data_IF_116324554084
#
_entry.id   IF_116324554084
#
_cell.length_a   1.000
_cell.length_b   1.000
_cell.length_c   1.000
_cell.angle_alpha   90.00
_cell.angle_beta   90.00
_cell.angle_gamma   90.00
#
_symmetry.space_group_name_H-M   'P 1'
#
loop_
_entity.id
_entity.type
_entity.pdbx_description
1 polymer ?
#
# COMPACT_ATOMS: atom_id res chain seq x y z
N UNK A 1 -57.71 -20.61 34.74
CA UNK A 1 -58.37 -20.22 33.93
C UNK A 1 -57.21 -19.10 33.01
N UNK A 2 -56.86 -19.59 31.53
CA UNK A 2 -57.88 -20.06 30.52
C UNK A 2 -56.89 -20.61 28.90
N UNK A 3 -56.29 -21.28 29.03
CA UNK A 3 -56.65 -22.35 27.81
C UNK A 3 -57.15 -21.78 26.74
N UNK A 4 -55.70 -22.06 25.38
CA UNK A 4 -56.46 -22.93 23.91
C UNK A 4 -55.52 -22.70 23.27
N UNK A 5 -54.92 -23.64 22.69
CA UNK A 5 -55.15 -24.73 21.91
C UNK A 5 -55.19 -24.02 20.27
N UNK A 6 -54.41 -24.10 19.68
CA UNK A 6 -54.42 -25.04 18.16
C UNK A 6 -54.94 -25.66 17.43
N UNK A 7 -54.56 -25.70 16.16
CA UNK A 7 -54.48 -26.64 14.76
C UNK A 7 -56.34 -25.87 14.18
N UNK A 8 -56.12 -26.11 12.25
CA UNK A 8 -55.13 -27.04 11.36
C UNK A 8 -55.33 -26.50 9.71
N UNK A 9 -54.20 -27.55 9.21
CA UNK A 9 -54.67 -27.74 7.77
C UNK A 9 -55.29 -27.02 6.99
N UNK A 10 -55.82 -26.60 6.01
CA UNK A 10 -55.77 -28.19 4.73
C UNK A 10 -55.64 -27.42 3.24
N UNK A 11 -55.49 -28.29 2.47
CA UNK A 11 -55.02 -28.25 1.46
C UNK A 11 -56.08 -27.81 -0.09
N UNK A 12 -55.61 -27.36 -1.01
CA UNK A 12 -56.03 -27.40 -2.57
C UNK A 12 -55.48 -27.29 -3.63
N UNK A 13 -55.39 -28.53 -4.64
CA UNK A 13 -54.36 -28.72 -5.65
C UNK A 13 -55.63 -28.32 -6.78
N UNK A 14 -55.09 -28.31 -8.38
CA UNK A 14 -54.92 -28.32 -9.25
C UNK A 14 -55.24 -27.10 -10.26
N UNK A 15 -54.97 -26.77 -11.28
CA UNK A 15 -54.77 -27.49 -12.64
C UNK A 15 -53.77 -27.35 -13.46
N UNK A 16 -53.19 -27.79 -14.56
CA UNK A 16 -52.22 -27.85 -15.63
C UNK A 16 -53.46 -27.85 -16.77
N UNK A 17 -52.90 -26.08 -17.59
CA UNK A 17 -53.37 -26.25 -18.98
C UNK A 17 -51.38 -26.03 -19.82
N UNK A 18 -51.17 -27.08 -20.67
CA UNK A 18 -50.49 -27.03 -21.94
C UNK A 18 -50.81 -25.77 -22.81
N UNK A 19 -49.37 -25.73 -23.30
CA UNK A 19 -49.57 -24.98 -24.78
C UNK A 19 -48.32 -25.51 -25.38
N UNK A 20 -48.09 -26.68 -25.97
CA UNK A 20 -46.59 -27.06 -26.87
C UNK A 20 -46.67 -25.86 -28.04
N UNK A 21 -45.07 -25.36 -28.68
CA UNK A 21 -44.73 -26.05 -29.94
C UNK A 21 -43.30 -25.57 -30.33
N UNK A 22 -42.27 -26.13 -30.50
CA UNK A 22 -41.38 -26.55 -32.19
C UNK A 22 -40.71 -25.09 -31.98
N UNK A 23 -38.93 -25.18 -31.75
CA UNK A 23 -38.14 -26.11 -32.97
C UNK A 23 -37.73 -24.79 -33.89
N UNK A 24 -36.39 -24.87 -33.68
CA UNK A 24 -35.56 -25.37 -35.03
C UNK A 24 -34.05 -24.69 -35.07
N UNK A 25 -33.07 -26.44 -34.83
CA UNK A 25 -31.48 -26.24 -35.29
C UNK A 25 -31.66 -25.31 -36.94
N UNK A 26 -29.99 -24.25 -36.70
CA UNK A 26 -29.52 -24.73 -37.99
C UNK A 26 -28.06 -24.77 -37.83
N UNK A 27 -26.88 -25.54 -38.03
CA UNK A 27 -25.97 -25.62 -38.59
C UNK A 27 -25.52 -24.94 -40.35
N UNK A 28 -24.79 -24.35 -40.69
CA UNK A 28 -23.79 -24.98 -41.62
C UNK A 28 -22.98 -23.44 -41.83
N UNK A 29 -21.44 -23.59 -41.64
CA UNK A 29 -20.45 -23.49 -42.51
C UNK A 29 -20.19 -22.11 -43.34
N UNK A 30 -18.82 -21.84 -43.38
CA UNK A 30 -18.12 -21.22 -44.10
C UNK A 30 -18.31 -19.96 -45.24
N UNK A 31 -17.43 -18.84 -45.02
CA UNK A 31 -16.80 -17.90 -46.17
C UNK A 31 -15.43 -17.86 -45.73
N UNK A 32 -14.05 -18.14 -46.36
CA UNK A 32 -12.96 -17.43 -46.29
C UNK A 32 -13.19 -16.39 -47.07
N UNK A 33 -12.24 -15.69 -46.34
CA UNK A 33 -11.07 -14.79 -47.23
C UNK A 33 -10.49 -13.38 -47.07
N UNK A 34 -8.98 -13.43 -46.64
CA UNK A 34 -7.86 -12.52 -47.10
C UNK A 34 -7.66 -11.47 -45.86
N UNK A 35 -6.82 -10.92 -45.53
CA UNK A 35 -5.66 -10.20 -45.70
C UNK A 35 -4.71 -10.07 -44.46
N UNK A 36 -3.37 -10.60 -44.92
CA UNK A 36 -2.41 -10.46 -45.10
C UNK A 36 -1.57 -9.29 -44.08
N UNK A 37 -1.07 -9.25 -43.52
CA UNK A 37 0.23 -8.02 -43.26
C UNK A 37 1.45 -8.16 -42.62
N UNK A 38 2.14 -8.35 -43.05
CA UNK A 38 3.85 -9.24 -42.76
C UNK A 38 3.79 -7.66 -41.43
N UNK A 39 4.62 -8.35 -40.38
CA UNK A 39 5.59 -7.08 -39.53
C UNK A 39 7.13 -7.68 -39.65
N UNK A 40 7.55 -7.06 -40.37
CA UNK A 40 9.41 -7.66 -40.35
C UNK A 40 9.97 -7.70 -39.23
N UNK A 41 10.57 -8.28 -38.76
CA UNK A 41 11.49 -8.77 -38.10
C UNK A 41 13.32 -7.76 -38.60
N UNK A 42 13.25 -6.86 -37.84
CA UNK A 42 14.17 -6.35 -37.40
C UNK A 42 15.73 -6.46 -36.38
N UNK A 43 16.31 -7.44 -37.27
CA UNK A 43 17.28 -8.08 -36.45
C UNK A 43 18.67 -6.76 -36.88
N UNK A 44 19.21 -5.98 -35.90
CA UNK A 44 20.36 -5.05 -36.25
C UNK A 44 21.32 -6.11 -35.94
N UNK A 45 22.45 -6.38 -37.07
CA UNK A 45 24.09 -6.89 -36.52
C UNK A 45 24.71 -6.00 -36.42
N UNK A 46 25.46 -5.66 -35.65
CA UNK A 46 26.66 -4.71 -34.80
C UNK A 46 27.74 -5.39 -35.81
N UNK A 47 28.69 -5.24 -36.40
CA UNK A 47 30.31 -5.63 -36.67
C UNK A 47 30.80 -5.82 -35.42
N UNK A 48 31.48 -7.04 -35.22
CA UNK A 48 32.90 -7.32 -35.11
C UNK A 48 34.34 -6.28 -35.21
N UNK A 49 34.89 -6.07 -35.06
CA UNK A 49 36.68 -5.85 -35.31
C UNK A 49 37.01 -4.79 -34.40
N UNK A 50 38.25 -5.34 -33.56
CA UNK A 50 39.51 -4.65 -33.50
C UNK A 50 40.26 -5.36 -32.27
N UNK A 51 41.24 -6.19 -32.30
CA UNK A 51 42.31 -6.45 -30.99
C UNK A 51 42.90 -5.79 -31.66
N UNK A 52 43.79 -4.88 -30.32
CA UNK A 52 45.08 -4.34 -29.80
C UNK A 52 45.88 -4.97 -28.77
N UNK A 53 46.55 -5.52 -28.75
CA UNK A 53 47.20 -6.37 -27.37
C UNK A 53 48.79 -5.27 -27.13
N UNK A 54 48.87 -5.22 -26.13
CA UNK A 54 50.10 -4.62 -25.46
C UNK A 54 49.85 -4.82 -23.79
N UNK A 55 50.59 -5.97 -23.37
CA UNK A 55 51.18 -6.13 -22.44
C UNK A 55 52.59 -4.83 -21.84
N UNK A 56 52.64 -5.49 -20.42
CA UNK A 56 53.23 -4.06 -19.81
C UNK A 56 53.20 -5.10 -17.82
N UNK A 57 53.76 -6.13 -17.99
CA UNK A 57 54.05 -6.85 -16.55
C UNK A 57 54.95 -5.90 -16.05
N UNK A 58 55.55 -5.40 -14.49
CA UNK A 58 56.35 -5.76 -13.55
C UNK A 58 56.38 -5.05 -12.45
N UNK A 59 56.17 -5.02 -11.06
CA UNK A 59 56.22 -6.42 -10.53
C UNK A 59 55.46 -6.36 -8.77
N UNK A 60 55.55 -7.52 -8.16
CA UNK A 60 54.51 -7.16 -6.88
C UNK A 60 55.80 -6.97 -5.80
N UNK A 61 55.57 -5.74 -4.82
CA UNK A 61 56.12 -5.66 -3.59
C UNK A 61 54.94 -5.91 -2.50
N UNK A 62 55.93 -6.78 -1.59
CA UNK A 62 54.56 -7.59 -0.91
C UNK A 62 55.31 -7.39 0.46
N UNK A 63 54.13 -7.78 1.42
CA UNK A 63 53.71 -7.65 3.17
C UNK A 63 54.16 -6.30 4.02
N UNK A 64 52.88 -5.90 4.61
CA UNK A 64 53.15 -5.87 6.11
C UNK A 64 51.29 -6.20 6.02
N UNK A 65 50.56 -6.86 6.93
CA UNK A 65 49.36 -7.12 7.77
C UNK A 65 48.72 -8.47 7.86
N UNK A 66 49.12 -9.72 8.38
CA UNK A 66 47.85 -10.58 9.37
C UNK A 66 47.37 -10.08 9.90
N UNK A 67 46.07 -9.08 10.29
CA UNK A 67 45.67 -8.95 11.33
C UNK A 67 43.96 -9.95 10.92
N UNK A 68 43.33 -10.35 11.78
CA UNK A 68 42.99 -12.11 11.46
C UNK A 68 41.52 -11.16 11.25
N UNK A 69 41.23 -11.43 9.91
CA UNK A 69 39.78 -10.92 9.42
C UNK A 69 38.90 -12.33 9.52
N UNK A 70 37.97 -12.44 10.55
CA UNK A 70 37.37 -13.38 10.51
C UNK A 70 35.95 -13.76 9.56
N UNK A 71 36.04 -14.47 8.62
CA UNK A 71 35.71 -14.83 7.81
C UNK A 71 34.08 -14.89 8.07
N UNK A 72 32.91 -14.17 8.18
CA UNK A 72 31.40 -14.42 8.29
C UNK A 72 30.83 -14.91 6.93
N UNK A 73 30.62 -16.35 6.94
CA UNK A 73 30.16 -16.87 6.14
C UNK A 73 28.65 -16.72 5.92
N UNK A 74 28.00 -15.91 4.69
CA UNK A 74 26.35 -16.21 4.84
C UNK A 74 25.55 -17.19 5.14
N UNK A 75 24.98 -17.42 6.52
CA UNK A 75 24.39 -17.93 6.25
C UNK A 75 23.07 -17.89 5.81
N UNK A 76 22.17 -18.56 5.22
CA UNK A 76 20.76 -18.52 5.01
C UNK A 76 20.19 -18.97 6.67
N UNK A 77 19.51 -18.08 7.42
CA UNK A 77 18.94 -18.37 8.40
C UNK A 77 17.74 -19.15 7.85
N UNK A 78 17.50 -20.60 8.11
CA UNK A 78 16.35 -20.95 8.53
C UNK A 78 15.39 -21.56 9.44
N UNK A 79 14.24 -19.88 8.96
CA UNK A 79 13.31 -19.82 9.69
C UNK A 79 12.14 -20.44 8.99
N UNK A 80 11.59 -20.93 9.49
CA UNK A 80 10.65 -22.48 9.67
C UNK A 80 9.74 -22.19 7.89
N UNK A 81 11.12 -22.96 7.26
CA UNK A 81 10.01 -23.29 5.31
C UNK A 81 10.34 -22.43 4.19
N UNK A 82 10.57 -20.96 4.89
CA UNK A 82 11.17 -20.03 3.43
C UNK A 82 12.53 -19.99 3.81
N UNK A 83 12.88 -19.72 2.74
CA UNK A 83 14.08 -18.92 2.48
C UNK A 83 13.92 -17.31 1.94
N UNK A 84 14.72 -16.84 3.02
CA UNK A 84 14.55 -15.54 3.43
C UNK A 84 15.83 -14.99 3.00
N UNK A 85 16.39 -14.06 1.95
CA UNK A 85 17.32 -13.68 1.60
C UNK A 85 18.21 -13.04 2.91
N UNK A 86 19.16 -12.43 3.17
CA UNK A 86 19.83 -12.17 3.85
C UNK A 86 19.84 -10.16 3.84
N UNK A 87 19.33 -9.98 2.93
CA UNK A 87 18.97 -8.66 2.21
C UNK A 87 17.60 -8.29 3.51
N UNK A 88 16.35 -9.40 2.68
CA UNK A 88 15.23 -9.05 3.46
C UNK A 88 15.22 -9.58 4.53
N UNK A 89 16.31 -9.96 5.15
CA UNK A 89 16.10 -10.74 6.63
C UNK A 89 16.28 -9.56 7.36
N UNK A 90 17.25 -8.51 6.82
CA UNK A 90 18.04 -7.53 7.87
C UNK A 90 16.86 -5.98 6.96
N UNK A 91 15.99 -6.11 6.14
CA UNK A 91 14.70 -4.93 6.23
C UNK A 91 13.83 -5.62 6.87
N UNK A 92 13.22 -6.58 7.16
CA UNK A 92 12.62 -6.94 8.63
C UNK A 92 12.96 -6.81 9.89
N UNK A 93 14.92 -6.86 10.27
CA UNK A 93 15.16 -6.29 11.43
C UNK A 93 14.91 -4.69 11.37
N UNK A 94 14.69 -4.36 10.51
CA UNK A 94 15.28 -2.64 10.16
C UNK A 94 13.91 -2.11 10.72
N UNK A 95 12.75 -2.75 9.92
CA UNK A 95 11.15 -2.53 10.00
C UNK A 95 11.01 -3.17 11.66
N UNK A 96 11.39 -4.08 12.20
CA UNK A 96 11.00 -3.89 13.76
C UNK A 96 11.81 -2.70 14.39
N UNK A 97 13.20 -2.75 14.33
CA UNK A 97 13.59 -1.66 15.15
C UNK A 97 12.58 -0.56 14.95
N UNK A 98 12.64 0.19 13.49
CA UNK A 98 11.26 1.40 13.48
C UNK A 98 10.27 1.54 14.12
N UNK A 99 9.26 -0.09 14.44
CA UNK A 99 8.50 -0.16 14.55
C UNK A 99 8.61 -0.18 16.25
N UNK A 100 9.86 -0.70 17.19
CA UNK A 100 9.82 -0.11 18.13
C UNK A 100 9.95 1.18 18.59
N UNK A 101 10.72 2.17 17.85
CA UNK A 101 11.22 3.68 17.57
C UNK A 101 9.93 4.43 17.55
N UNK A 102 8.55 3.78 17.16
CA UNK A 102 7.51 4.70 16.92
C UNK A 102 6.94 4.65 15.76
N UNK A 103 7.66 4.09 14.89
CA UNK A 103 7.37 4.52 13.88
C UNK A 103 6.29 3.28 12.92
N UNK A 104 5.50 3.04 12.07
CA UNK A 104 4.50 2.66 11.01
C UNK A 104 5.96 2.67 9.79
N UNK A 105 6.20 1.06 9.45
CA UNK A 105 7.18 1.02 8.62
C UNK A 105 6.60 -0.16 7.51
N UNK A 106 6.84 0.48 6.45
CA UNK A 106 6.60 -0.54 4.93
C UNK A 106 8.24 -1.17 4.41
N UNK A 107 8.05 -2.22 3.90
CA UNK A 107 9.21 -2.26 3.10
C UNK A 107 9.00 -2.21 1.54
N UNK A 108 9.76 -2.55 0.39
CA UNK A 108 10.19 -2.27 -0.47
C UNK A 108 8.78 -1.79 -0.95
N UNK A 109 9.02 -0.38 -0.84
CA UNK A 109 7.95 0.87 -1.65
C UNK A 109 8.69 1.22 -2.95
N UNK A 110 7.61 0.28 -4.14
CA UNK A 110 8.12 1.49 -5.22
C UNK A 110 7.78 2.89 -5.65
N UNK A 111 8.80 3.68 -5.79
CA UNK A 111 8.45 4.80 -6.17
C UNK A 111 8.71 5.24 -7.92
N UNK A 112 7.75 5.66 -8.65
CA UNK A 112 7.20 5.79 -10.29
C UNK A 112 8.07 7.49 -10.84
N UNK A 113 7.92 7.74 -11.41
CA UNK A 113 7.90 8.89 -12.07
C UNK A 113 6.52 9.80 -11.92
N UNK A 114 5.40 9.10 -12.56
CA UNK A 114 4.16 9.67 -12.94
C UNK A 114 3.36 8.53 -12.39
N UNK A 115 1.84 8.96 -12.20
CA UNK A 115 1.04 7.49 -11.72
C UNK A 115 0.42 6.93 -13.30
N UNK A 116 1.35 7.29 -14.28
CA UNK A 116 0.56 6.44 -15.88
C UNK A 116 1.11 5.07 -15.82
N UNK A 117 0.82 4.02 -16.75
CA UNK A 117 0.74 3.01 -17.19
C UNK A 117 1.97 2.91 -18.07
N UNK A 118 2.78 4.02 -18.17
CA UNK A 118 3.81 4.08 -18.82
C UNK A 118 4.98 4.87 -17.94
N UNK A 119 4.50 4.90 -16.24
CA UNK A 119 5.58 5.33 -15.82
C UNK A 119 6.85 4.22 -15.27
N UNK A 120 7.76 4.99 -15.28
CA UNK A 120 9.39 4.15 -14.91
C UNK A 120 9.74 3.96 -13.27
N UNK A 121 10.08 3.08 -13.14
CA UNK A 121 10.42 3.04 -11.63
C UNK A 121 12.07 3.89 -11.06
N UNK A 122 11.31 4.69 -10.35
CA UNK A 122 12.86 5.69 -9.88
C UNK A 122 13.85 4.80 -9.10
N UNK A 123 13.04 4.20 -7.69
CA UNK A 123 13.91 3.83 -6.81
C UNK A 123 12.62 2.64 -6.05
N UNK A 124 12.95 1.75 -5.56
CA UNK A 124 12.89 0.54 -4.21
C UNK A 124 13.11 1.74 -3.03
N UNK A 125 12.16 1.77 -2.09
CA UNK A 125 12.61 1.94 -0.39
C UNK A 125 12.21 0.92 0.18
N UNK A 126 13.57 0.26 0.59
CA UNK A 126 14.10 -0.65 1.15
C UNK A 126 13.31 -0.70 2.65
N UNK A 127 13.27 0.22 3.20
CA UNK A 127 12.66 0.51 4.36
C UNK A 127 12.14 1.74 4.62
N UNK A 128 10.86 2.01 4.50
CA UNK A 128 9.93 3.52 4.55
C UNK A 128 9.10 3.46 6.69
N UNK A 129 9.64 4.54 6.95
CA UNK A 129 8.90 4.83 8.20
C UNK A 129 8.17 5.81 8.57
N UNK A 130 6.76 5.90 8.74
CA UNK A 130 6.48 7.77 8.96
C UNK A 130 5.85 7.26 10.68
N UNK A 131 6.62 8.49 11.09
CA UNK A 131 5.87 8.63 12.95
C UNK A 131 5.20 9.85 12.90
N UNK A 132 4.23 9.49 13.44
CA UNK A 132 2.87 10.36 13.94
C UNK A 132 2.68 10.61 14.91
N UNK A 133 3.00 12.66 15.31
CA UNK A 133 3.03 12.95 16.64
C UNK A 133 1.72 13.32 17.20
N UNK A 134 1.71 13.60 18.10
CA UNK A 134 0.58 14.06 18.43
C UNK A 134 -0.46 14.53 18.14
N UNK A 135 -0.24 15.97 17.52
CA UNK A 135 -1.17 16.66 16.74
C UNK A 135 -1.03 16.36 15.07
N UNK A 136 -1.09 15.27 14.95
CA UNK A 136 -0.46 14.80 13.53
C UNK A 136 0.34 15.07 12.79
N UNK A 137 1.23 15.86 13.01
CA UNK A 137 2.39 16.22 12.18
C UNK A 137 3.31 14.66 12.20
N UNK A 138 3.69 14.47 10.83
CA UNK A 138 4.42 12.83 10.93
C UNK A 138 5.99 13.53 10.29
N UNK A 139 6.84 12.27 10.99
CA UNK A 139 8.29 12.58 10.27
C UNK A 139 8.36 11.53 9.50
N UNK A 140 8.75 11.58 8.87
CA UNK A 140 9.14 10.21 7.94
C UNK A 140 10.93 9.80 8.07
N UNK A 141 11.28 8.81 7.68
CA UNK A 141 12.39 7.76 7.37
C UNK A 141 12.91 6.59 6.45
N UNK A 142 13.69 6.87 5.85
CA UNK A 142 13.91 6.03 4.74
C UNK A 142 15.17 4.84 5.38
N UNK A 143 15.32 4.23 5.28
CA UNK A 143 16.84 3.20 5.63
C UNK A 143 17.10 2.17 4.40
N UNK A 144 18.14 2.37 3.97
CA UNK A 144 18.85 1.64 2.94
C UNK A 144 19.45 1.06 3.18
N UNK A 145 18.89 -0.51 3.29
CA UNK A 145 20.02 -1.54 3.43
C UNK A 145 20.43 -2.33 2.55
N UNK A 146 22.09 -2.90 3.34
CA UNK A 146 22.62 -3.59 2.05
C UNK A 146 23.37 -4.83 2.85
N UNK A 147 22.95 -6.29 2.53
CA UNK A 147 23.67 -7.31 3.04
C UNK A 147 24.71 -7.51 1.93
N UNK A 148 26.15 -6.93 1.61
CA UNK A 148 26.98 -7.40 0.69
C UNK A 148 28.55 -6.44 0.36
N UNK A 149 28.44 -6.55 -1.04
CA UNK A 149 29.98 -5.84 -1.18
C UNK A 149 29.39 -4.66 -1.72
N UNK A 150 28.24 -3.80 -1.54
CA UNK A 150 27.90 -2.79 -2.01
C UNK A 150 29.07 -1.50 -1.48
N UNK A 151 29.34 -0.57 -2.46
CA UNK A 151 30.76 0.29 -2.42
C UNK A 151 29.57 1.76 -1.16
N UNK A 152 30.23 1.85 -0.20
CA UNK A 152 29.65 2.57 0.24
C UNK A 152 29.49 4.24 -0.39
N UNK A 153 30.71 4.52 -0.97
CA UNK A 153 30.43 5.77 -1.34
C UNK A 153 29.70 6.34 -2.35
N UNK A 154 29.89 4.88 -3.17
CA UNK A 154 28.44 5.48 -4.49
C UNK A 154 27.07 5.15 -4.51
N UNK A 155 26.48 4.55 -3.35
CA UNK A 155 25.60 4.57 -2.48
C UNK A 155 24.86 5.63 -1.75
N UNK A 156 26.08 6.22 -0.83
CA UNK A 156 25.47 7.51 -0.30
C UNK A 156 25.20 8.54 -1.08
N UNK A 157 26.19 8.80 -2.74
CA UNK A 157 26.12 9.76 -3.43
C UNK A 157 24.53 9.51 -3.96
N UNK A 158 24.55 7.89 -4.49
CA UNK A 158 22.97 7.50 -4.86
C UNK A 158 21.98 7.63 -3.87
N UNK A 159 21.88 7.75 -2.42
CA UNK A 159 21.33 7.96 -1.90
C UNK A 159 20.47 9.31 -1.28
N UNK A 160 21.68 10.12 -1.88
CA UNK A 160 21.60 11.74 -1.79
C UNK A 160 20.64 12.40 -2.76
N UNK A 161 20.88 11.40 -4.01
CA UNK A 161 19.99 12.08 -5.31
C UNK A 161 18.41 11.68 -4.90
N UNK A 162 18.50 10.58 -4.59
CA UNK A 162 16.88 10.14 -4.34
C UNK A 162 16.49 10.64 -2.94
N UNK A 163 17.04 11.27 -2.25
CA UNK A 163 16.44 12.20 -0.96
C UNK A 163 15.53 13.22 -1.35
N UNK A 164 15.95 14.08 -2.33
CA UNK A 164 15.40 15.20 -2.56
C UNK A 164 14.06 14.74 -3.52
N UNK A 165 14.08 13.90 -4.09
CA UNK A 165 12.58 13.06 -4.58
C UNK A 165 11.37 12.47 -4.02
N UNK A 166 11.94 11.95 -2.64
CA UNK A 166 11.30 11.46 -2.05
C UNK A 166 10.42 12.02 -0.57
N UNK A 167 11.09 12.63 -0.74
CA UNK A 167 10.96 13.80 0.69
C UNK A 167 11.21 13.69 1.75
N UNK A 168 11.68 12.94 2.27
CA UNK A 168 11.97 12.18 3.39
C UNK A 168 12.30 12.86 4.27
N UNK A 169 12.25 13.04 6.03
CA UNK A 169 13.31 14.03 7.12
C UNK A 169 14.51 13.13 7.32
N UNK A 170 14.29 11.83 7.06
CA UNK A 170 15.90 11.19 7.62
C UNK A 170 16.17 10.27 6.96
N UNK A 171 17.78 9.92 6.46
CA UNK A 171 18.03 8.72 5.65
C UNK A 171 19.08 8.03 6.76
N UNK A 172 19.02 6.61 6.63
CA UNK A 172 19.35 5.51 7.85
C UNK A 172 20.13 4.61 6.27
N UNK A 173 21.87 4.58 6.03
CA UNK A 173 22.44 3.24 5.56
C UNK A 173 23.00 2.45 6.67
N UNK A 174 22.25 1.42 6.08
CA UNK A 174 22.72 0.25 6.94
C UNK A 174 23.35 -0.85 5.86
N UNK A 175 24.70 -0.43 6.45
CA UNK A 175 25.67 -1.27 6.10
C UNK A 175 26.90 -1.86 7.38
N UNK A 176 26.97 -2.91 7.28
CA UNK A 176 28.30 -3.48 7.89
C UNK A 176 29.71 -2.91 7.67
N UNK A 177 30.55 -2.92 8.41
CA UNK A 177 32.16 -2.75 7.93
C UNK A 177 32.57 -1.15 7.25
N UNK A 178 31.34 -0.01 7.34
CA UNK A 178 31.84 1.01 6.92
C UNK A 178 32.57 1.95 7.18
N UNK A 179 33.82 2.52 6.85
CA UNK A 179 35.24 3.69 7.36
C UNK A 179 34.31 4.23 7.72
N UNK A 180 34.78 5.07 9.23
CA UNK A 180 34.99 5.98 9.62
C UNK A 180 35.01 7.38 8.77
N UNK A 181 35.99 7.64 7.95
CA UNK A 181 36.05 8.62 6.81
C UNK A 181 34.59 8.36 6.28
N UNK A 182 34.05 7.55 6.10
CA UNK A 182 32.88 7.72 4.91
C UNK A 182 31.75 7.81 5.92
N UNK A 183 31.55 7.33 7.16
CA UNK A 183 30.74 7.73 7.81
C UNK A 183 30.63 9.07 8.31
N UNK A 184 31.83 10.24 8.00
CA UNK A 184 31.53 11.27 8.46
C UNK A 184 31.39 12.08 7.15
N UNK A 185 31.93 11.34 5.75
CA UNK A 185 31.41 11.74 4.64
C UNK A 185 30.03 11.78 4.78
N UNK A 186 28.96 10.31 5.17
CA UNK A 186 27.67 9.92 4.92
C UNK A 186 27.19 11.56 5.89
N UNK A 187 27.55 11.91 7.03
CA UNK A 187 26.76 12.41 7.94
C UNK A 187 26.96 14.05 7.17
N UNK A 188 27.81 14.51 6.90
CA UNK A 188 27.53 15.64 6.58
C UNK A 188 26.61 15.92 4.93
N UNK A 189 26.38 14.54 4.41
CA UNK A 189 25.48 14.83 3.24
C UNK A 189 23.70 14.62 3.73
N UNK A 190 24.01 14.65 5.31
CA UNK A 190 23.06 14.39 6.01
C UNK A 190 22.27 12.80 6.02
N UNK A 191 22.89 11.61 5.60
CA UNK A 191 22.96 10.33 6.01
C UNK A 191 23.24 9.69 7.33
N UNK A 192 22.46 9.23 8.15
CA UNK A 192 23.31 8.59 8.67
C UNK A 192 23.56 6.88 8.46
N UNK A 193 24.96 6.38 9.48
CA UNK A 193 25.58 5.21 8.81
C UNK A 193 24.96 4.67 9.98
N UNK A 194 24.37 2.83 10.10
CA UNK A 194 23.93 1.96 10.74
C UNK A 194 24.81 0.37 10.95
N UNK A 195 25.84 0.25 11.29
CA UNK A 195 26.27 -1.04 11.16
C UNK A 195 25.89 -1.50 12.22
N UNK A 196 25.96 -3.57 11.85
CA UNK A 196 25.07 -4.08 12.69
C UNK A 196 25.65 -4.04 14.43
N UNK A 197 26.74 -3.47 15.00
CA UNK A 197 26.88 -3.28 16.27
C UNK A 197 25.88 -2.00 16.95
N UNK A 198 25.83 -1.15 15.96
CA UNK A 198 24.85 -0.37 15.90
C UNK A 198 23.33 -0.49 16.25
N UNK A 199 23.01 -1.52 15.44
CA UNK A 199 21.46 -1.93 15.46
C UNK A 199 21.75 -2.86 16.56
N UNK A 200 22.30 -3.67 17.10
CA UNK A 200 22.65 -4.46 18.50
C UNK A 200 22.25 -3.74 19.59
N UNK A 201 23.31 -2.45 19.74
CA UNK A 201 23.00 -1.68 20.63
C UNK A 201 21.90 -0.86 20.76
N UNK A 202 21.04 -0.40 19.70
CA UNK A 202 19.80 -0.10 19.58
C UNK A 202 18.71 -1.07 19.83
N UNK A 203 18.34 -2.13 19.76
CA UNK A 203 18.12 -3.53 19.62
C UNK A 203 17.96 -3.59 21.23
N UNK A 204 18.74 -3.51 21.74
CA UNK A 204 18.93 -3.11 23.18
C UNK A 204 18.56 -2.49 24.14
N UNK A 205 18.79 -0.84 23.67
CA UNK A 205 18.20 0.33 24.13
C UNK A 205 16.67 -0.25 24.37
N UNK A 206 15.94 -0.37 23.19
CA UNK A 206 14.59 -0.49 22.87
C UNK A 206 13.98 -2.16 23.42
N UNK A 207 14.87 -2.56 24.32
CA UNK A 207 14.49 -3.57 24.98
C UNK A 207 13.44 -4.73 23.65
N UNK A 208 14.20 -4.74 22.39
CA UNK A 208 13.80 -6.02 21.45
C UNK A 208 14.65 -7.34 21.28
N UNK A 209 13.64 -8.48 21.72
CA UNK A 209 14.33 -9.36 21.67
C UNK A 209 14.62 -10.08 20.43
N UNK A 210 16.23 -10.47 20.02
CA UNK A 210 16.71 -10.52 19.06
C UNK A 210 15.65 -11.97 18.24
N UNK A 211 14.94 -12.78 19.29
CA UNK A 211 13.69 -13.89 18.15
C UNK A 211 12.33 -13.10 17.96
N UNK A 212 11.98 -11.49 18.79
CA UNK A 212 10.63 -11.01 18.19
C UNK A 212 10.47 -10.55 16.84
N UNK A 213 9.67 -11.59 16.01
CA UNK A 213 9.01 -11.56 14.66
C UNK A 213 7.85 -11.94 14.86
N UNK A 214 7.14 -10.63 15.43
CA UNK A 214 5.70 -10.63 15.86
C UNK A 214 5.02 -9.69 14.97
N UNK A 215 4.00 -9.58 14.90
CA UNK A 215 3.47 -8.44 13.55
C UNK A 215 3.78 -8.47 12.04
N UNK A 216 3.40 -7.29 11.97
CA UNK A 216 4.00 -6.54 10.32
C UNK A 216 5.62 -6.87 9.64
N UNK A 217 6.49 -7.53 10.79
CA UNK A 217 7.72 -7.81 10.52
C UNK A 217 8.02 -8.78 10.76
N UNK A 218 7.73 -9.71 10.69
CA UNK A 218 7.96 -11.49 10.61
C UNK A 218 7.82 -11.52 9.14
N UNK A 219 9.19 -12.32 8.70
CA UNK A 219 9.91 -12.55 7.57
C UNK A 219 8.84 -13.73 7.17
N UNK A 220 8.06 -14.88 8.05
CA UNK A 220 7.43 -15.96 7.48
C UNK A 220 6.09 -15.75 7.12
N UNK A 221 5.59 -14.79 8.00
CA UNK A 221 4.33 -14.60 7.39
C UNK A 221 3.86 -13.28 6.73
N UNK A 222 4.91 -12.21 6.11
CA UNK A 222 4.86 -11.43 5.79
C UNK A 222 5.63 -11.23 3.90
N UNK A 223 6.62 -12.37 4.32
CA UNK A 223 7.89 -12.38 2.87
C UNK A 223 6.71 -13.01 1.45
N UNK A 224 6.75 -12.39 0.72
CA UNK A 224 6.39 -13.05 -0.33
C UNK A 224 4.70 -12.61 -0.32
N UNK A 225 3.89 -11.91 0.45
CA UNK A 225 2.42 -12.00 0.59
C UNK A 225 1.81 -11.33 -0.74
N UNK A 226 2.55 -10.04 -1.05
CA UNK A 226 1.98 -9.34 -1.96
C UNK A 226 2.13 -10.18 -3.24
N UNK A 227 3.42 -10.93 -3.66
CA UNK A 227 3.45 -11.56 -5.41
C UNK A 227 2.45 -12.74 -4.75
N UNK A 228 2.13 -13.46 -3.51
CA UNK A 228 1.16 -14.27 -3.54
C UNK A 228 -0.33 -13.95 -3.74
N UNK A 229 -0.39 -12.81 -3.12
CA UNK A 229 -1.60 -11.79 -3.22
C UNK A 229 -2.30 -11.77 -5.21
N UNK A 230 -1.01 -10.62 -5.54
CA UNK A 230 -0.88 -10.32 -6.85
C UNK A 230 -1.36 -11.76 -8.12
N UNK A 231 -1.16 -13.30 -7.33
CA UNK A 231 -1.27 -14.62 -8.12
C UNK A 231 -2.76 -14.95 -7.82
N UNK A 232 -3.62 -14.58 -7.05
CA UNK A 232 -5.04 -14.78 -6.80
C UNK A 232 -5.52 -14.85 -8.18
N UNK A 233 -6.52 -15.53 -8.56
CA UNK A 233 -7.36 -15.97 -9.13
C UNK A 233 -8.77 -16.19 -9.01
N UNK A 234 -9.68 -15.45 -9.16
CA UNK A 234 -11.08 -15.52 -9.00
C UNK A 234 -11.85 -14.12 -8.62
N UNK A 235 -12.75 -13.92 -9.70
CA UNK A 235 -13.09 -14.63 -11.04
C UNK A 235 -12.15 -14.05 -11.69
N UNK A 236 -11.30 -13.34 -11.64
CA UNK A 236 -9.93 -13.18 -12.72
C UNK A 236 -8.71 -12.68 -11.71
N UNK A 237 -7.53 -12.96 -12.35
CA UNK A 237 -6.42 -12.32 -11.63
C UNK A 237 -6.46 -10.49 -11.74
N UNK A 238 -7.24 -9.96 -12.06
CA UNK A 238 -7.03 -8.63 -12.75
C UNK A 238 -7.30 -7.72 -11.95
N UNK A 239 -7.98 -7.95 -10.58
CA UNK A 239 -8.23 -6.98 -9.59
C UNK A 239 -7.37 -7.25 -8.60
N UNK A 240 -7.00 -8.47 -8.33
CA UNK A 240 -5.86 -8.52 -7.54
C UNK A 240 -4.78 -7.85 -7.58
N UNK A 241 -3.90 -7.90 -9.05
CA UNK A 241 -2.97 -7.63 -9.45
C UNK A 241 -3.18 -5.69 -9.42
N UNK A 242 -4.02 -5.22 -9.56
CA UNK A 242 -4.48 -3.33 -9.57
C UNK A 242 -4.46 -3.55 -8.29
N UNK A 243 -5.44 -4.28 -7.22
CA UNK A 243 -5.19 -4.06 -5.75
C UNK A 243 -3.55 -4.04 -5.18
N UNK A 244 -2.64 -4.84 -6.00
CA UNK A 244 -1.40 -5.05 -5.32
C UNK A 244 -0.57 -4.08 -6.25
N UNK A 245 -0.23 -3.76 -7.10
CA UNK A 245 0.15 -2.54 -7.57
C UNK A 245 -0.04 -0.87 -6.63
N UNK A 246 -1.16 -0.82 -6.36
CA UNK A 246 -1.69 0.29 -5.52
C UNK A 246 -1.13 0.29 -4.08
N UNK A 247 -0.80 -0.98 -3.51
CA UNK A 247 -0.06 -1.44 -2.59
C UNK A 247 0.84 -0.91 -2.51
N UNK A 248 1.35 -1.86 -3.64
CA UNK A 248 3.33 -1.39 -3.56
C UNK A 248 3.81 -0.51 -3.83
N UNK A 249 2.96 0.66 -4.82
CA UNK A 249 3.94 1.29 -5.68
C UNK A 249 2.02 2.52 -5.97
N UNK A 250 1.61 2.57 -6.61
CA UNK A 250 0.71 3.48 -6.84
C UNK A 250 0.09 4.62 -5.36
N UNK A 251 -0.22 3.91 -4.44
CA UNK A 251 -0.70 4.41 -2.75
C UNK A 251 0.21 5.51 -2.08
N UNK A 252 1.74 5.52 -2.75
CA UNK A 252 2.49 6.57 -2.52
C UNK A 252 2.53 7.52 -3.21
N UNK A 253 2.04 7.41 -4.80
CA UNK A 253 2.48 8.89 -5.41
C UNK A 253 0.97 9.63 -5.67
N UNK A 254 -0.10 9.16 -4.83
CA UNK A 254 -1.48 10.05 -5.00
C UNK A 254 -1.71 11.05 -4.09
N UNK A 255 -2.20 12.05 -4.17
CA UNK A 255 -2.83 12.64 -2.74
C UNK A 255 -3.49 11.68 -1.87
N UNK A 256 -3.79 12.50 -0.56
CA UNK A 256 -4.49 11.53 0.43
C UNK A 256 -5.86 11.24 0.41
N UNK A 257 -6.94 11.89 -0.21
CA UNK A 257 -8.13 11.80 -0.68
C UNK A 257 -8.37 10.87 -2.06
N UNK A 258 -7.58 11.22 -3.08
CA UNK A 258 -7.27 9.89 -3.62
C UNK A 258 -6.94 8.67 -2.98
N UNK A 259 -5.79 8.70 -2.18
CA UNK A 259 -5.66 7.63 -1.32
C UNK A 259 -7.06 7.04 -0.56
N UNK A 260 -7.80 7.69 0.28
CA UNK A 260 -8.35 7.51 0.56
C UNK A 260 -10.02 6.48 -0.03
N UNK A 261 -10.15 7.36 -1.35
CA UNK A 261 -10.91 6.69 -2.21
C UNK A 261 -10.90 5.12 -3.02
N UNK A 262 -9.59 5.25 -3.60
CA UNK A 262 -8.51 4.10 -3.74
C UNK A 262 -8.73 3.07 -2.90
N UNK A 263 -8.39 3.01 -1.90
CA UNK A 263 -8.51 1.95 -0.69
C UNK A 263 -9.88 1.50 -0.17
N UNK A 264 -10.81 2.49 0.36
CA UNK A 264 -12.04 1.94 0.10
C UNK A 264 -12.96 1.42 -1.20
N UNK A 265 -12.59 1.96 -2.22
CA UNK A 265 -12.77 0.75 -3.55
C UNK A 265 -12.16 -0.37 -3.13
N UNK A 266 -10.91 -0.52 -3.26
CA UNK A 266 -9.93 -1.64 -3.34
C UNK A 266 -10.86 -2.80 -2.19
N UNK A 267 -10.87 -2.13 -0.77
CA UNK A 267 -11.64 -2.96 0.01
C UNK A 267 -12.60 -3.78 -0.19
N UNK A 268 -13.87 -2.58 -0.70
CA UNK A 268 -15.26 -3.51 -1.85
C UNK A 268 -15.00 -4.56 -2.53
N UNK A 269 -13.87 -4.06 -3.09
CA UNK A 269 -13.95 -5.31 -4.46
C UNK A 269 -13.56 -6.46 -3.53
N UNK A 270 -12.56 -6.88 -2.62
CA UNK A 270 -12.11 -7.58 -1.83
C UNK A 270 -13.28 -8.31 -0.97
N UNK A 271 -14.11 -7.55 -0.37
CA UNK A 271 -15.31 -7.93 -0.05
C UNK A 271 -16.52 -8.59 -0.31
N UNK A 272 -16.43 -8.36 -2.14
CA UNK A 272 -17.46 -9.01 -2.83
C UNK A 272 -16.72 -10.39 -3.51
N UNK A 273 -15.57 -11.06 -2.94
CA UNK A 273 -15.02 -12.25 -2.83
C UNK A 273 -14.80 -12.97 -1.81
N UNK A 274 -14.80 -12.30 -0.88
CA UNK A 274 -14.92 -13.06 0.72
C UNK A 274 -15.63 -14.27 0.68
N UNK A 275 -16.88 -14.41 0.03
CA UNK A 275 -17.78 -15.72 -0.39
C UNK A 275 -17.11 -16.75 -1.22
N UNK A 276 -16.59 -16.16 -1.97
CA UNK A 276 -15.74 -17.19 -2.70
C UNK A 276 -14.85 -18.57 -1.89
N UNK A 277 -15.22 -19.95 -2.44
CA UNK A 277 -13.83 -21.08 -1.95
C UNK A 277 -12.85 -20.69 -1.98
N UNK A 278 -11.90 -20.08 -0.91
CA UNK A 278 -10.62 -19.98 -0.76
C UNK A 278 -9.69 -21.40 -0.36
N UNK A 279 -8.86 -21.58 -0.81
CA UNK A 279 -7.67 -22.51 0.06
C UNK A 279 -7.16 -21.43 1.05
N UNK A 280 -6.94 -22.41 2.32
CA UNK A 280 -6.73 -21.60 3.86
C UNK A 280 -5.01 -20.60 3.22
N UNK A 281 -4.25 -20.75 2.63
CA UNK A 281 -3.41 -20.21 2.03
C UNK A 281 -3.82 -19.16 1.44
N UNK A 282 -4.52 -19.39 0.53
CA UNK A 282 -5.29 -17.95 -0.32
C UNK A 282 -6.10 -17.08 0.26
N UNK A 283 -6.76 -17.30 1.01
CA UNK A 283 -7.70 -16.87 2.51
C UNK A 283 -6.62 -15.79 3.26
N UNK A 284 -6.05 -16.27 3.51
CA UNK A 284 -4.60 -15.87 3.96
C UNK A 284 -4.24 -14.45 3.52
N UNK A 285 -3.81 -14.70 2.31
CA UNK A 285 -3.43 -13.76 1.21
C UNK A 285 -3.95 -12.41 1.35
N UNK A 286 -5.53 -12.73 0.83
CA UNK A 286 -6.99 -11.92 0.74
C UNK A 286 -6.83 -11.18 2.22
N UNK A 287 -6.78 -11.45 3.39
CA UNK A 287 -6.50 -11.37 4.84
C UNK A 287 -5.79 -10.86 4.73
N UNK A 288 -4.38 -11.20 4.61
CA UNK A 288 -2.97 -9.83 4.52
C UNK A 288 -3.94 -8.72 3.47
N UNK A 289 -4.02 -8.46 2.22
CA UNK A 289 -4.53 -7.32 1.59
C UNK A 289 -5.26 -6.36 1.95
N UNK A 290 -6.42 -7.07 2.97
CA UNK A 290 -7.32 -6.09 3.51
C UNK A 290 -6.94 -5.56 4.52
N UNK A 291 -5.86 -6.18 5.13
CA UNK A 291 -5.11 -5.44 6.68
C UNK A 291 -4.45 -4.57 6.10
N UNK A 292 -3.18 -5.04 5.01
CA UNK A 292 -2.51 -3.85 4.44
C UNK A 292 -3.48 -2.61 3.83
N UNK A 293 -4.79 -3.00 3.01
CA UNK A 293 -5.30 -1.21 2.78
C UNK A 293 -6.06 -1.14 4.12
N UNK A 294 -6.06 -1.64 4.87
CA UNK A 294 -7.04 -0.34 6.09
C UNK A 294 -5.56 0.11 6.54
N UNK A 295 -4.51 -0.18 6.99
CA UNK A 295 -3.60 0.41 7.50
C UNK A 295 -3.22 1.48 6.85
N UNK A 296 -3.26 1.37 5.57
CA UNK A 296 -2.67 2.25 4.27
C UNK A 296 -3.99 3.64 4.04
N UNK A 297 -5.18 3.12 4.66
CA UNK A 297 -6.71 4.01 5.07
C UNK A 297 -6.09 4.89 5.97
N UNK A 298 -5.77 4.35 7.09
CA UNK A 298 -5.82 4.52 8.66
C UNK A 298 -4.58 5.86 7.59
N UNK A 299 -3.63 5.50 7.49
CA UNK A 299 -2.01 6.68 6.89
C UNK A 299 -2.67 7.77 6.58
N UNK A 300 -3.62 7.49 5.13
CA UNK A 300 -4.23 8.89 4.47
C UNK A 300 -5.06 9.74 5.31
N UNK A 301 -5.99 8.90 5.74
CA UNK A 301 -6.66 9.57 6.93
C UNK A 301 -5.92 10.37 8.10
N UNK A 302 -5.24 9.88 8.83
CA UNK A 302 -4.25 10.76 9.27
C UNK A 302 -3.67 12.25 9.03
N UNK A 303 -3.38 11.77 7.61
CA UNK A 303 -2.63 12.93 6.89
C UNK A 303 -3.59 14.01 6.34
N UNK A 304 -4.80 13.52 6.51
CA UNK A 304 -6.12 14.40 6.17
C UNK A 304 -6.18 15.00 7.43
N UNK A 305 -6.27 14.39 8.88
CA UNK A 305 -6.42 14.65 10.09
C UNK A 305 -5.42 15.76 10.54
N UNK A 306 -4.22 15.60 9.75
CA UNK A 306 -3.13 16.88 10.13
C UNK A 306 -3.59 18.18 9.71
N UNK A 307 -3.38 17.82 8.09
CA UNK A 307 -3.94 19.31 7.25
C UNK A 307 -5.02 19.90 7.93
N UNK A 308 -6.57 19.53 8.42
CA UNK A 308 -7.37 19.65 9.11
C UNK A 308 -7.62 20.49 10.68
N UNK A 309 -6.35 19.72 10.82
CA UNK A 309 -6.47 19.77 12.62
C UNK A 309 -6.19 21.32 13.45
N UNK A 310 -6.20 22.46 12.54
CA UNK A 310 -6.25 23.98 13.24
C UNK A 310 -7.15 24.38 12.44
N UNK A 311 -8.38 23.64 11.24
CA UNK A 311 -8.78 24.50 10.93
C UNK A 311 -10.85 24.79 11.87
N UNK A 312 -11.20 25.63 11.93
CA UNK A 312 -12.49 25.40 12.33
C UNK A 312 -13.78 24.17 11.37
N UNK A 313 -14.39 23.82 12.38
CA UNK A 313 -15.04 22.85 11.73
C UNK A 313 -15.76 22.79 10.48
N UNK A 314 -16.01 24.10 10.16
CA UNK A 314 -17.32 24.70 9.07
C UNK A 314 -16.10 24.63 7.84
N UNK A 315 -15.12 24.84 8.24
CA UNK A 315 -13.78 24.92 7.10
C UNK A 315 -13.02 23.64 6.80
N UNK A 316 -13.06 22.90 7.99
CA UNK A 316 -13.05 21.01 7.67
C UNK A 316 -14.42 20.82 6.92
N UNK A 317 -15.29 20.90 7.04
CA UNK A 317 -16.34 20.11 5.95
C UNK A 317 -16.24 20.66 4.65
N UNK A 318 -16.14 22.02 4.32
CA UNK A 318 -15.40 22.15 3.18
C UNK A 318 -14.72 21.49 2.55
N UNK A 319 -13.55 21.87 3.19
CA UNK A 319 -12.04 21.36 2.59
C UNK A 319 -12.16 19.72 2.35
N UNK A 320 -13.05 19.10 3.32
CA UNK A 320 -13.01 17.31 3.11
C UNK A 320 -13.88 17.40 2.03
N UNK A 321 -15.12 18.09 2.07
CA UNK A 321 -16.06 17.93 0.70
C UNK A 321 -15.28 17.80 -0.70
N UNK A 322 -14.38 19.33 -0.98
CA UNK A 322 -13.93 19.84 -2.02
C UNK A 322 -12.85 18.88 -2.13
N UNK A 323 -12.07 17.90 -1.28
CA UNK A 323 -10.90 16.68 -1.79
C UNK A 323 -11.96 15.75 -1.67
N UNK A 324 -12.86 15.37 -1.44
CA UNK A 324 -13.51 13.71 -1.63
C UNK A 324 -13.61 14.22 -3.04
N UNK A 325 -14.40 15.07 -3.70
CA UNK A 325 -14.83 15.69 -5.22
C UNK A 325 -13.85 15.72 -6.37
N UNK A 326 -12.77 16.27 -5.45
CA UNK A 326 -11.75 17.21 -6.82
C UNK A 326 -10.00 16.42 -6.53
N UNK A 327 -10.01 15.27 -5.56
CA UNK A 327 -8.55 15.19 -5.31
C UNK A 327 -7.75 16.34 -5.73
N UNK A 328 -7.10 16.12 -7.22
CA UNK A 328 -5.69 16.75 -7.15
C UNK A 328 -6.46 18.15 -7.31
N UNK A 329 -7.07 17.96 -8.44
CA UNK A 329 -7.10 18.87 -9.52
C UNK A 329 -9.05 19.67 -8.59
N UNK A 330 -8.83 21.24 -8.26
CA UNK A 330 -9.78 21.90 -7.57
C UNK A 330 -11.10 21.86 -8.23
N UNK A 331 -12.30 21.83 -7.77
CA UNK A 331 -13.52 22.04 -8.42
C UNK A 331 -13.74 23.29 -9.48
N UNK A 332 -12.84 24.37 -9.13
CA UNK A 332 -12.83 25.80 -9.92
C UNK A 332 -12.07 25.24 -11.65
N UNK A 333 -10.86 24.58 -11.17
CA UNK A 333 -9.99 24.22 -12.22
C UNK A 333 -9.89 23.00 -13.16
N UNK A 334 -11.60 21.74 -12.64
CA UNK A 334 -12.38 21.28 -13.52
C UNK A 334 -13.38 21.84 -14.33
N UNK A 335 -14.37 22.60 -13.93
CA UNK A 335 -15.00 23.53 -13.93
C UNK A 335 -14.51 24.14 -15.42
N UNK A 336 -13.44 25.06 -15.10
CA UNK A 336 -12.81 25.54 -16.52
C UNK A 336 -12.25 24.48 -17.68
N UNK A 337 -12.06 23.27 -17.29
CA UNK A 337 -11.67 21.91 -18.16
C UNK A 337 -12.81 21.95 -18.58
N UNK A 338 -14.14 21.81 -18.31
CA UNK A 338 -15.34 21.70 -19.09
C UNK A 338 -15.97 22.58 -19.46
N UNK A 339 -15.38 23.77 -19.51
CA UNK A 339 -15.71 24.97 -20.09
C UNK A 339 -15.18 24.62 -21.47
N UNK A 340 -14.29 24.77 -21.21
CA UNK A 340 -12.92 24.40 -22.54
C UNK A 340 -13.51 23.10 -23.57
N UNK A 341 -13.99 22.11 -22.79
CA UNK A 341 -14.19 21.15 -23.73
C UNK A 341 -15.40 21.33 -24.29
N UNK A 342 -16.26 22.12 -23.71
CA UNK A 342 -18.07 22.51 -24.33
C UNK A 342 -17.91 23.34 -25.55
N UNK A 343 -16.40 23.90 -25.35
CA UNK A 343 -16.76 25.68 -25.82
C UNK A 343 -16.17 24.83 -27.56
N UNK A 344 -15.22 23.62 -27.27
CA UNK A 344 -14.38 23.60 -28.36
C UNK A 344 -15.72 22.30 -29.06
N UNK A 345 -16.34 21.63 -28.43
CA UNK A 345 -17.00 20.61 -29.25
C UNK A 345 -17.93 21.52 -29.74
N UNK A 346 -18.80 22.51 -29.14
CA UNK A 346 -19.65 23.36 -30.39
C UNK A 346 -19.10 24.11 -31.18
N UNK A 347 -17.90 24.67 -31.06
CA UNK A 347 -17.07 25.15 -32.36
C UNK A 347 -16.64 24.06 -33.45
N UNK A 348 -16.58 23.01 -32.78
CA UNK A 348 -16.19 22.26 -33.89
C UNK A 348 -18.06 21.14 -34.98
N UNK A 349 -19.28 21.18 -34.12
CA UNK A 349 -20.29 21.34 -34.58
C UNK A 349 -21.12 22.52 -35.53
N UNK A 350 -20.56 23.62 -34.81
CA UNK A 350 -20.77 25.08 -35.71
C UNK A 350 -20.40 25.03 -36.67
N UNK A 351 -18.97 24.40 -37.50
CA UNK A 351 -18.23 24.64 -38.90
C UNK A 351 -19.19 23.49 -39.23
N UNK A 352 -19.56 22.40 -38.85
CA UNK A 352 -20.05 21.41 -39.59
C UNK A 352 -21.68 21.46 -39.85
N UNK A 353 -22.28 22.12 -39.11
CA UNK A 353 -23.71 22.66 -39.10
C UNK A 353 -23.68 24.35 -38.84
N UNK A 354 -23.77 25.52 -39.61
CA UNK A 354 -23.76 26.75 -39.71
C UNK A 354 -24.89 27.23 -38.72
N UNK A 355 -25.86 26.60 -38.66
CA UNK A 355 -27.08 26.97 -37.77
C UNK A 355 -27.57 26.60 -36.91
N UNK A 356 -26.16 26.23 -36.30
CA UNK A 356 -26.24 25.13 -34.96
C UNK A 356 -26.21 26.42 -34.04
N UNK A 357 -26.80 26.68 -33.08
CA UNK A 357 -26.66 27.30 -31.52
C UNK A 357 -26.40 26.62 -30.24
N UNK A 358 -25.32 26.88 -29.97
CA UNK A 358 -24.79 26.36 -28.96
C UNK A 358 -25.98 26.52 -27.78
N UNK A 359 -26.59 26.05 -26.59
CA UNK A 359 -27.22 26.23 -25.55
C UNK A 359 -26.86 27.09 -24.73
N UNK A 360 -27.61 28.45 -24.40
CA UNK A 360 -27.47 29.48 -23.55
C UNK A 360 -25.83 29.03 -22.32
N UNK A 361 -26.09 28.04 -21.33
CA UNK A 361 -25.77 27.33 -20.13
C UNK A 361 -25.47 26.22 -20.46
N UNK A 362 -23.59 25.99 -20.33
CA UNK A 362 -23.21 24.56 -20.41
C UNK A 362 -23.72 23.57 -19.87
N UNK A 363 -24.14 22.06 -19.82
CA UNK A 363 -24.91 21.41 -18.58
C UNK A 363 -23.64 21.33 -17.58
N UNK A 364 -24.62 21.91 -16.37
CA UNK A 364 -23.99 21.71 -14.88
C UNK A 364 -23.23 20.58 -14.82
N UNK A 365 -22.60 20.64 -14.57
CA UNK A 365 -22.06 18.90 -13.87
C UNK A 365 -21.67 18.92 -12.16
N UNK A 366 -22.77 18.54 -12.20
CA UNK A 366 -23.27 18.14 -9.89
C UNK A 366 -22.35 17.18 -10.12
N UNK A 367 -20.87 17.60 -9.43
CA UNK A 367 -20.01 17.00 -9.14
C UNK A 367 -20.48 16.63 -7.58
N UNK A 368 -21.76 15.81 -6.95
CA UNK A 368 -21.95 15.39 -5.52
C UNK A 368 -20.74 14.67 -5.08
N UNK A 369 -20.69 15.02 -3.88
CA UNK A 369 -19.76 13.90 -3.33
C UNK A 369 -19.69 12.55 -2.52
N UNK A 370 -18.60 11.88 -2.63
CA UNK A 370 -19.61 10.37 -2.48
C UNK A 370 -20.33 9.92 -1.24
N UNK A 371 -21.24 9.07 -1.15
CA UNK A 371 -22.39 8.69 -0.39
C UNK A 371 -21.54 8.78 1.08
N UNK A 372 -20.75 8.37 1.17
CA UNK A 372 -20.00 8.23 2.67
C UNK A 372 -19.32 9.25 3.73
N UNK A 373 -19.68 10.63 2.57
CA UNK A 373 -18.88 12.09 2.56
C UNK A 373 -19.67 12.57 4.22
N UNK A 374 -20.76 12.35 4.67
CA UNK A 374 -21.07 12.60 6.04
C UNK A 374 -20.56 11.60 7.10
N UNK A 375 -20.40 10.67 6.98
CA UNK A 375 -19.71 9.65 8.00
C UNK A 375 -17.84 9.58 7.93
N UNK A 376 -17.74 9.90 6.22
CA UNK A 376 -16.11 10.07 6.95
C UNK A 376 -15.81 11.81 7.73
N UNK A 377 -16.51 12.79 7.40
CA UNK A 377 -16.39 13.83 8.01
C UNK A 377 -16.65 13.89 8.98
N UNK A 378 -17.98 13.27 9.75
CA UNK A 378 -17.68 12.74 11.34
C UNK A 378 -16.57 11.97 11.76
N UNK A 379 -15.90 11.18 11.27
CA UNK A 379 -14.79 10.55 11.82
C UNK A 379 -13.65 11.44 11.73
N UNK A 380 -13.04 12.14 11.17
CA UNK A 380 -12.70 13.18 10.96
C UNK A 380 -12.32 14.08 12.04
N UNK A 381 -13.35 14.57 12.54
CA UNK A 381 -13.89 15.77 13.70
C UNK A 381 -13.71 14.74 14.44
N UNK A 382 -14.17 13.42 14.86
CA UNK A 382 -13.78 12.82 15.86
C UNK A 382 -12.18 12.43 16.23
N UNK A 383 -11.56 12.05 15.14
CA UNK A 383 -10.36 12.18 15.18
C UNK A 383 -9.06 13.27 15.45
N UNK A 384 -9.82 14.51 15.29
CA UNK A 384 -9.02 15.62 15.18
C UNK A 384 -9.66 16.23 16.96
N UNK A 385 -10.62 16.06 17.22
CA UNK A 385 -11.13 16.56 18.59
C UNK A 385 -10.60 15.72 19.46
N UNK A 386 -9.66 14.37 19.42
CA UNK A 386 -9.81 13.30 20.15
C UNK A 386 -7.52 13.13 19.64
N UNK A 387 -7.06 14.11 19.35
CA UNK A 387 -5.70 13.19 19.12
C UNK A 387 -4.93 12.44 19.85
N UNK A 388 -5.39 12.38 20.95
CA UNK A 388 -4.35 11.49 21.92
C UNK A 388 -4.52 9.96 21.91
N UNK A 389 -6.22 9.99 21.58
CA UNK A 389 -6.19 8.52 21.51
C UNK A 389 -6.39 8.03 19.80
N UNK A 390 -5.58 8.67 18.82
CA UNK A 390 -5.28 8.40 17.72
C UNK A 390 -4.19 8.77 17.05
N UNK A 391 -2.99 9.29 17.91
CA UNK A 391 -1.87 9.32 16.86
C UNK A 391 -1.13 8.35 17.19
N UNK A 392 -1.14 7.01 17.62
CA UNK A 392 -0.57 5.61 17.38
C UNK A 392 -1.57 5.00 16.87
N UNK A 393 -2.49 4.81 16.33
CA UNK A 393 -3.42 4.29 15.72
C UNK A 393 -2.96 3.55 14.70
N UNK A 394 -1.97 4.12 14.22
CA UNK A 394 -1.93 3.50 12.84
C UNK A 394 -0.68 2.41 13.12
N UNK A 395 0.72 2.32 14.06
CA UNK A 395 1.01 1.32 14.82
C UNK A 395 0.12 0.07 15.45
N UNK A 396 -0.59 0.63 15.82
CA UNK A 396 -1.79 -0.23 16.62
C UNK A 396 -2.26 -0.69 15.60
N UNK A 397 -3.05 -0.66 14.24
CA UNK A 397 -3.47 -1.32 13.47
C UNK A 397 -2.64 -2.54 12.77
N UNK A 398 -1.19 -2.04 12.28
CA UNK A 398 -0.39 -3.09 11.77
C UNK A 398 0.10 -4.07 12.57
N UNK A 399 -0.01 -3.63 14.16
CA UNK A 399 0.33 -4.99 14.94
C UNK A 399 -0.98 -5.74 14.76
N UNK A 400 -2.14 -5.39 15.55
CA UNK A 400 -2.87 -6.13 15.85
C UNK A 400 -3.53 -7.18 14.36
N UNK A 401 -3.54 -6.19 13.37
CA UNK A 401 -3.92 -6.89 12.46
C UNK A 401 -3.15 -8.18 11.65
N UNK A 402 -1.66 -7.97 11.71
CA UNK A 402 -1.20 -8.22 11.82
C UNK A 402 -0.62 -10.05 12.67
N UNK A 403 -0.72 -9.18 13.67
CA UNK A 403 0.00 -10.65 14.99
C UNK A 403 -1.10 -11.75 15.26
N UNK A 404 -2.55 -10.86 15.50
CA UNK A 404 -3.62 -11.28 15.74
C UNK A 404 -4.49 -12.07 15.14
N UNK A 405 -4.72 -10.97 13.82
CA UNK A 405 -5.96 -11.27 12.76
C UNK A 405 -5.39 -12.17 12.23
N UNK A 406 -4.44 -11.86 11.39
CA UNK A 406 -4.06 -12.55 10.57
C UNK A 406 -3.09 -13.92 10.49
N UNK A 407 -2.72 -14.60 11.86
CA UNK A 407 -1.97 -15.40 12.58
C UNK A 407 -3.27 -15.85 12.98
N UNK A 408 -4.72 -15.99 13.38
CA UNK A 408 -6.01 -15.87 14.07
C UNK A 408 -5.59 -16.70 15.82
N UNK A 409 -5.10 -15.65 16.03
CA UNK A 409 -4.10 -15.67 17.89
C UNK A 409 -5.41 -14.68 18.78
N UNK A 410 -5.85 -14.87 19.62
CA UNK A 410 -5.81 -14.46 20.83
C UNK A 410 -5.66 -13.29 21.06
N UNK A 411 -6.40 -12.13 20.98
CA UNK A 411 -5.39 -11.13 21.64
C UNK A 411 -5.66 -11.07 23.10
N UNK A 412 -4.04 -10.41 22.94
CA UNK A 412 -4.01 -10.55 24.89
C UNK A 412 -3.33 -8.97 25.16
N UNK A 413 -4.18 -8.36 26.03
CA UNK A 413 -4.32 -7.02 26.59
C UNK A 413 -3.14 -7.02 27.20
N UNK A 414 -1.91 -7.79 27.99
CA UNK A 414 -1.22 -7.24 28.50
C UNK A 414 0.08 -7.11 27.85
N UNK A 415 -0.19 -7.89 26.36
CA UNK A 415 0.91 -7.40 25.44
C UNK A 415 0.38 -6.38 24.79
N UNK A 416 -0.43 -5.92 24.12
CA UNK A 416 -1.01 -4.43 24.24
C UNK A 416 -0.38 -3.28 25.24
N UNK A 417 -0.81 -3.41 25.97
CA UNK A 417 -0.24 -2.58 27.33
C UNK A 417 1.03 -1.95 27.30
N UNK A 418 2.09 -3.58 26.98
CA UNK A 418 3.43 -3.26 27.09
C UNK A 418 3.87 -2.62 25.48
N UNK A 419 2.90 -2.62 25.06
CA UNK A 419 3.50 -1.83 23.80
C UNK A 419 3.03 -0.57 22.70
N UNK A 420 2.10 0.07 23.69
CA UNK A 420 1.25 0.84 23.26
C UNK A 420 0.49 1.70 24.53
N UNK A 421 1.12 3.03 24.87
CA UNK A 421 0.18 3.80 25.89
C UNK A 421 -1.03 4.07 25.57
N UNK A 422 -1.87 4.50 26.59
CA UNK A 422 -3.13 4.47 26.41
C UNK A 422 -4.34 3.57 25.65
N UNK A 423 -3.91 2.22 25.71
CA UNK A 423 -4.24 0.99 25.16
C UNK A 423 -5.95 1.34 25.12
N UNK A 424 -6.44 1.67 25.95
CA UNK A 424 -8.28 1.82 25.49
C UNK A 424 -8.70 2.67 24.79
N UNK A 425 -8.30 3.91 24.72
CA UNK A 425 -8.56 5.15 23.91
C UNK A 425 -8.06 4.68 22.76
N UNK A 426 -7.11 3.89 22.15
CA UNK A 426 -7.02 3.54 20.77
C UNK A 426 -7.64 1.89 20.54
N UNK A 427 -7.84 1.28 20.93
CA UNK A 427 -9.15 0.22 21.38
C UNK A 427 -10.32 1.14 20.62
N UNK A 428 -10.48 1.89 21.38
CA UNK A 428 -12.04 2.58 20.78
C UNK A 428 -11.78 3.45 19.68
N UNK A 429 -10.74 3.93 19.42
CA UNK A 429 -10.54 4.47 17.86
C UNK A 429 -10.21 3.70 17.03
N UNK A 430 -9.76 2.44 17.67
CA UNK A 430 -9.17 1.43 16.47
C UNK A 430 -11.06 0.85 15.58
N UNK A 431 -12.06 0.66 16.85
CA UNK A 431 -13.30 0.39 16.39
C UNK A 431 -13.89 0.87 15.79
N UNK A 432 -14.14 2.14 16.36
CA UNK A 432 -14.32 3.36 15.46
C UNK A 432 -14.17 3.34 14.52
N UNK A 433 -12.96 3.22 13.15
CA UNK A 433 -12.42 3.24 11.96
C UNK A 433 -13.09 2.40 11.45
N UNK A 434 -13.02 0.86 12.16
CA UNK A 434 -13.23 -0.37 11.92
C UNK A 434 -14.59 -0.40 11.44
N UNK A 435 -15.77 0.26 12.21
CA UNK A 435 -17.38 0.27 11.79
C UNK A 435 -17.51 1.08 11.09
N UNK A 436 -16.92 2.31 10.70
CA UNK A 436 -16.54 3.62 9.85
C UNK A 436 -16.30 2.15 8.22
N UNK A 437 -15.33 1.61 8.17
CA UNK A 437 -15.03 0.60 7.10
C UNK A 437 -15.54 -0.29 6.95
N UNK A 438 -16.33 -0.96 7.69
CA UNK A 438 -17.35 -2.27 7.92
C UNK A 438 -18.43 -1.64 6.97
N UNK A 439 -19.29 -0.78 7.41
CA UNK A 439 -20.40 -0.19 7.15
C UNK A 439 -20.40 0.29 5.05
N UNK A 440 -18.89 1.19 5.03
CA UNK A 440 -18.64 1.86 3.70
C UNK A 440 -18.26 0.55 2.88
N UNK A 441 -17.49 -0.16 2.94
CA UNK A 441 -17.31 -1.24 2.07
C UNK A 441 -17.89 -2.73 2.33
N UNK A 442 -18.58 -2.92 3.41
CA UNK A 442 -19.41 -4.25 3.27
C UNK A 442 -18.54 -5.18 3.69
N UNK A 443 -17.09 -5.10 3.71
CA UNK A 443 -16.25 -6.25 4.60
C UNK A 443 -16.83 -6.62 6.00
N UNK A 444 -16.96 -7.94 6.05
CA UNK A 444 -17.61 -8.28 7.18
C UNK A 444 -16.52 -8.38 8.07
N UNK A 445 -17.03 -7.77 9.42
CA UNK A 445 -16.48 -7.78 10.74
C UNK A 445 -15.89 -8.53 11.80
N UNK A 446 -16.35 -10.09 10.89
CA UNK A 446 -15.51 -10.84 11.52
C UNK A 446 -13.89 -11.15 11.42
N UNK A 447 -13.45 -10.72 9.47
CA UNK A 447 -12.42 -10.27 9.63
C UNK A 447 -11.21 -9.40 10.79
N UNK A 448 -12.15 -9.13 12.05
CA UNK A 448 -11.60 -8.24 12.71
C UNK A 448 -12.09 -8.43 14.43
N UNK A 449 -11.05 -9.52 14.82
CA UNK A 449 -11.07 -9.65 16.58
C UNK A 449 -11.73 -8.72 17.42
N UNK A 450 -10.81 -7.47 17.43
CA UNK A 450 -11.20 -6.27 18.21
C UNK A 450 -12.38 -5.98 18.40
N UNK A 451 -12.91 -6.16 17.20
CA UNK A 451 -14.38 -5.72 17.02
C UNK A 451 -15.18 -6.46 17.68
N UNK A 452 -14.91 -7.88 17.92
CA UNK A 452 -15.72 -7.94 19.03
C UNK A 452 -15.50 -8.62 20.55
N UNK A 453 -14.49 -8.48 20.55
CA UNK A 453 -14.11 -7.89 22.00
C UNK A 453 -15.10 -6.81 22.65
#
# INVERSE_FOLDING_TARGET
MTNENTEGKDNLQLDLIEHTNNTNEVKADEVRNIMHSEVVTLTKKVPEGSKVKTSGQIPLNKKHQNSKVKNYKNKNININNLQVSSGSLLEYRIKRLLFAMGYYSKVGILIKTTQDDLADTITDLDVFGTYIHKDFTSRTIWADCKSGQARPLERISWIKGVMNTINVDSVIFVKGGVRNSTKQYARKSGIQVLDLQSIEKLESDYAIKPNDWRGSWNPNTQGNKLILFQKLNAPSNEPFRKIADFIGCDYWTYDNYTRIKKTLTAIRQLAQVTDISFTKEQTTNLKWAIYELVSLFVHALLNICKELYYFPDEEKKSTVYDGLISSEISAKKREEIIEAVFKTAYSIVQKQIPDFKPPEQNPKFNLNPPSYFEAFYDLVLRITNNPLGYYDILRFFDFVLMEYDLQEKKIIDSELLKIFNNCDDIITGTKTILHFLCQITGINRGYFQIISQ
#
